data_IF_027851120169
#
_entry.id   IF_027851120169
#
_cell.length_a   1.000
_cell.length_b   1.000
_cell.length_c   1.000
_cell.angle_alpha   90.00
_cell.angle_beta   90.00
_cell.angle_gamma   90.00
#
_symmetry.space_group_name_H-M   'P 1'
#
loop_
_entity.id
_entity.type
_entity.pdbx_description
1 polymer ?
#
# COMPACT_ATOMS: atom_id res chain seq x y z
N UNK A 1 27.14 7.90 -9.03
CA UNK A 1 26.87 7.58 -8.07
C UNK A 1 26.93 9.39 -7.19
N UNK A 2 25.75 9.22 -6.04
CA UNK A 2 25.85 10.14 -5.07
C UNK A 2 26.36 10.02 -4.27
N UNK A 3 26.60 11.50 -3.62
CA UNK A 3 27.50 11.25 -2.52
C UNK A 3 26.86 12.52 -1.22
N UNK A 4 26.31 11.70 -0.07
CA UNK A 4 25.49 12.35 0.79
C UNK A 4 25.95 12.12 2.09
N UNK A 5 26.18 13.20 3.36
CA UNK A 5 26.10 12.58 4.64
C UNK A 5 25.05 12.29 4.97
N UNK A 6 24.91 11.92 6.14
CA UNK A 6 23.83 11.25 7.14
C UNK A 6 24.40 10.39 8.23
N UNK A 7 23.97 11.13 9.53
CA UNK A 7 23.95 10.15 10.21
C UNK A 7 23.48 8.70 10.64
N UNK A 8 24.35 7.98 11.32
CA UNK A 8 24.64 6.46 11.32
C UNK A 8 24.78 6.41 12.60
N UNK A 9 24.22 5.76 13.56
CA UNK A 9 24.67 5.52 14.54
C UNK A 9 25.06 6.56 15.57
N UNK A 10 24.99 7.52 15.49
CA UNK A 10 25.30 8.74 16.22
C UNK A 10 26.03 9.44 15.80
N UNK A 11 27.31 9.23 14.78
CA UNK A 11 27.98 9.93 13.58
C UNK A 11 27.42 10.15 12.30
N UNK A 12 28.15 11.28 11.95
CA UNK A 12 27.78 11.64 10.22
C UNK A 12 28.54 10.84 9.71
N UNK A 13 28.22 10.21 8.75
CA UNK A 13 28.53 9.22 8.06
C UNK A 13 28.78 9.15 6.62
N UNK A 14 29.76 9.56 5.86
CA UNK A 14 30.05 9.68 3.98
C UNK A 14 28.89 8.51 3.64
N UNK A 15 27.67 8.56 2.97
CA UNK A 15 27.33 7.32 1.85
C UNK A 15 27.51 7.37 0.40
N UNK A 16 27.75 6.34 -0.11
CA UNK A 16 27.74 6.38 -1.86
C UNK A 16 26.39 5.74 -1.93
N UNK A 17 25.47 5.83 -3.30
CA UNK A 17 24.36 5.79 -4.14
C UNK A 17 24.50 5.59 -5.29
N UNK A 18 24.21 4.52 -5.28
CA UNK A 18 24.12 4.46 -7.15
C UNK A 18 22.24 5.37 -7.58
N UNK A 19 22.55 6.15 -8.56
CA UNK A 19 21.70 7.16 -8.65
C UNK A 19 20.10 6.83 -8.65
N UNK A 20 20.62 5.74 -9.18
CA UNK A 20 19.06 5.03 -9.69
C UNK A 20 17.88 4.99 -8.32
N UNK A 21 18.74 4.26 -7.49
CA UNK A 21 18.69 4.41 -5.92
C UNK A 21 18.14 5.74 -5.31
N UNK A 22 18.83 6.11 -4.84
CA UNK A 22 19.02 7.80 -4.23
C UNK A 22 17.42 8.42 -4.94
N UNK A 23 17.39 8.39 -6.41
CA UNK A 23 16.44 9.34 -7.03
C UNK A 23 14.65 8.50 -6.72
N UNK A 24 14.93 7.29 -6.57
CA UNK A 24 13.87 6.46 -5.99
C UNK A 24 13.57 6.60 -4.32
N UNK A 25 14.33 6.68 -3.31
CA UNK A 25 14.38 6.77 -1.97
C UNK A 25 13.81 8.70 -1.48
N UNK A 26 14.48 9.34 -2.86
CA UNK A 26 13.91 10.74 -2.68
C UNK A 26 12.35 10.77 -2.66
N UNK A 27 12.36 10.31 -4.25
CA UNK A 27 10.71 9.97 -4.73
C UNK A 27 9.86 9.60 -4.04
N UNK A 28 9.90 8.11 -3.68
CA UNK A 28 9.26 7.61 -2.22
C UNK A 28 8.79 8.71 -1.53
N UNK A 29 9.51 9.49 -0.54
CA UNK A 29 9.28 10.63 0.25
C UNK A 29 8.06 11.37 -0.53
N UNK A 30 8.78 12.20 -1.57
CA UNK A 30 7.82 13.15 -2.38
C UNK A 30 6.43 12.31 -2.84
N UNK A 31 5.86 11.53 -3.58
CA UNK A 31 4.87 10.75 -3.48
C UNK A 31 3.85 10.61 -2.30
N UNK A 32 4.63 10.09 -1.24
CA UNK A 32 3.79 9.99 -0.01
C UNK A 32 3.38 11.28 0.93
N UNK A 33 4.14 12.41 0.50
CA UNK A 33 3.77 13.84 0.93
C UNK A 33 2.40 14.29 -0.32
N UNK A 34 2.37 14.04 -1.51
CA UNK A 34 1.63 14.01 -2.19
C UNK A 34 0.13 13.31 -1.75
N UNK A 35 0.13 12.17 -2.20
CA UNK A 35 -0.44 11.04 -1.82
C UNK A 35 -1.42 11.89 -0.31
N UNK A 36 -0.52 12.39 0.68
CA UNK A 36 -0.86 12.80 1.83
C UNK A 36 -1.91 13.65 2.26
N UNK A 37 -1.21 14.66 1.09
CA UNK A 37 -1.77 15.74 1.53
C UNK A 37 -3.21 16.07 1.08
N UNK A 38 -3.71 14.98 0.11
CA UNK A 38 -4.86 15.53 -0.57
C UNK A 38 -6.28 14.85 0.52
N UNK A 39 -7.26 15.88 0.87
CA UNK A 39 -8.25 15.38 1.08
C UNK A 39 -9.32 13.99 1.17
N UNK A 40 -9.31 13.40 1.41
CA UNK A 40 -10.79 12.68 1.50
C UNK A 40 -12.27 13.09 2.10
N UNK A 41 -12.86 13.44 1.23
CA UNK A 41 -14.35 13.35 1.32
C UNK A 41 -15.08 12.24 1.85
N UNK A 42 -15.12 11.62 2.55
CA UNK A 42 -15.71 10.43 3.53
C UNK A 42 -16.59 10.82 4.79
N UNK A 43 -17.65 11.42 5.21
CA UNK A 43 -17.76 12.00 6.56
C UNK A 43 -17.62 10.05 7.55
N UNK A 44 -17.32 10.37 8.63
CA UNK A 44 -17.28 9.78 9.91
C UNK A 44 -18.64 8.41 10.00
N UNK A 45 -19.56 9.51 9.88
CA UNK A 45 -20.85 8.79 10.14
C UNK A 45 -21.34 7.48 8.67
N UNK A 46 -20.70 7.71 7.38
CA UNK A 46 -21.01 6.79 6.41
C UNK A 46 -19.58 5.83 6.27
N UNK A 47 -19.35 5.83 7.12
CA UNK A 47 -17.85 5.07 7.56
C UNK A 47 -18.23 4.07 8.07
N UNK A 48 -19.30 4.41 9.36
CA UNK A 48 -19.74 3.29 10.48
C UNK A 48 -20.77 2.59 10.06
N UNK A 49 -21.58 2.98 9.38
CA UNK A 49 -23.00 2.45 8.32
C UNK A 49 -22.22 1.62 7.35
N UNK A 50 -21.82 1.43 6.57
CA UNK A 50 -20.77 0.97 5.69
C UNK A 50 -20.05 -0.39 6.40
N UNK A 51 -19.03 -0.25 7.72
CA UNK A 51 -18.47 -0.94 8.58
C UNK A 51 -19.69 -2.11 8.73
N UNK A 52 -20.80 -1.32 9.65
CA UNK A 52 -21.87 -2.48 10.09
C UNK A 52 -22.65 -2.92 8.51
N UNK A 53 -22.97 -2.59 7.86
CA UNK A 53 -23.19 -3.23 6.71
C UNK A 53 -22.57 -4.26 6.27
N UNK A 54 -21.07 -4.29 6.55
CA UNK A 54 -20.25 -4.56 5.60
C UNK A 54 -20.13 -6.30 6.49
N UNK A 55 -20.33 -5.97 8.02
CA UNK A 55 -20.22 -7.29 9.12
C UNK A 55 -21.41 -8.22 9.03
N UNK A 56 -22.64 -7.30 8.80
CA UNK A 56 -23.96 -7.99 8.49
C UNK A 56 -24.00 -8.92 6.91
N UNK A 57 -23.41 -8.27 6.22
CA UNK A 57 -23.52 -8.85 4.82
C UNK A 57 -22.53 -9.99 5.17
N UNK A 58 -21.23 -10.22 5.78
CA UNK A 58 -20.70 -10.76 5.81
C UNK A 58 -20.59 -12.06 6.87
N UNK A 59 -21.37 -11.96 7.77
CA UNK A 59 -21.97 -12.60 8.99
C UNK A 59 -20.93 -12.38 9.68
N UNK A 60 -20.34 -11.54 9.92
CA UNK A 60 -18.92 -11.49 11.07
C UNK A 60 -19.33 -10.23 12.17
N UNK A 61 -18.27 -10.12 12.87
CA UNK A 61 -18.14 -9.68 14.47
C UNK A 61 -16.52 -9.05 14.01
N UNK A 62 -16.24 -7.94 13.65
CA UNK A 62 -14.98 -7.40 14.08
C UNK A 62 -14.23 -7.06 15.49
N UNK A 63 -13.46 -7.34 15.45
CA UNK A 63 -12.65 -7.28 16.88
C UNK A 63 -12.26 -5.98 16.68
N UNK A 64 -12.22 -5.07 18.28
CA UNK A 64 -11.90 -3.69 18.22
C UNK A 64 -11.11 -3.40 16.93
N UNK A 65 -10.01 -3.47 17.23
CA UNK A 65 -8.46 -3.71 16.33
C UNK A 65 -8.68 -3.76 14.96
N UNK A 66 -9.77 -4.79 14.52
CA UNK A 66 -9.94 -4.94 13.13
C UNK A 66 -10.72 -3.88 12.98
N UNK A 67 -11.97 -3.69 13.43
CA UNK A 67 -12.81 -2.70 13.18
C UNK A 67 -11.89 -0.69 12.76
N UNK A 68 -10.96 -0.60 13.70
CA UNK A 68 -10.15 0.42 14.03
C UNK A 68 -9.40 0.32 12.48
N UNK A 69 -9.05 -1.20 12.18
CA UNK A 69 -8.68 -0.99 10.34
C UNK A 69 -9.08 -1.00 9.49
N UNK A 70 -10.65 -1.23 9.28
CA UNK A 70 -11.29 -0.96 8.28
C UNK A 70 -11.85 0.85 8.38
N UNK A 71 -11.80 1.51 9.76
CA UNK A 71 -12.16 3.09 9.64
C UNK A 71 -10.88 3.70 9.06
N UNK A 72 -10.10 3.30 9.86
CA UNK A 72 -8.73 3.91 8.84
C UNK A 72 -8.44 3.72 7.56
N UNK A 73 -8.75 2.87 7.20
CA UNK A 73 -8.76 2.14 5.55
C UNK A 73 -9.75 3.24 4.86
N UNK A 74 -10.72 3.54 5.25
CA UNK A 74 -11.79 4.09 4.98
C UNK A 74 -11.55 5.99 4.71
N UNK A 75 -11.24 6.34 6.05
CA UNK A 75 -10.91 7.43 6.24
C UNK A 75 -9.29 7.88 5.97
N UNK A 76 -8.24 7.35 5.43
CA UNK A 76 -7.30 7.78 5.50
C UNK A 76 -7.04 7.37 3.69
N UNK A 77 -5.98 8.46 3.20
CA UNK A 77 -5.36 8.35 1.67
C UNK A 77 -4.65 7.02 1.68
N UNK A 78 -3.45 6.92 3.09
CA UNK A 78 -2.34 5.41 2.83
C UNK A 78 -2.99 5.33 4.47
N UNK A 79 -2.94 3.73 4.58
CA UNK A 79 -2.93 2.99 5.27
C UNK A 79 -2.03 1.64 5.24
N UNK A 80 -1.15 1.64 6.41
CA UNK A 80 -0.38 0.16 6.36
C UNK A 80 -1.19 -0.65 7.44
N UNK A 81 -1.70 -1.93 6.88
CA UNK A 81 -2.25 -2.79 7.91
C UNK A 81 -1.30 -4.18 8.12
N UNK A 82 -0.80 -4.19 9.47
CA UNK A 82 0.66 -4.96 9.15
C UNK A 82 -0.32 -6.54 10.61
N UNK A 83 0.75 -7.27 10.59
CA UNK A 83 0.43 -8.57 11.43
C UNK A 83 0.76 -9.63 11.35
N UNK A 84 0.99 -10.63 12.05
CA UNK A 84 1.69 -12.16 12.29
C UNK A 84 0.70 -12.49 11.35
N UNK A 85 1.48 -14.21 10.77
CA UNK A 85 0.45 -15.44 10.39
C UNK A 85 -0.63 -15.72 11.05
N UNK A 86 -1.94 -15.69 10.43
CA UNK A 86 -2.90 -16.66 11.26
C UNK A 86 -4.07 -14.94 11.55
N UNK A 87 -3.35 -13.64 11.82
CA UNK A 87 -3.93 -12.33 12.60
C UNK A 87 -5.33 -11.85 11.45
N UNK A 88 -5.50 -12.70 11.17
CA UNK A 88 -6.87 -12.03 10.07
C UNK A 88 -6.79 -11.17 9.01
N UNK A 89 -5.46 -10.81 8.67
CA UNK A 89 -5.11 -9.55 7.59
C UNK A 89 -6.54 -9.79 6.23
N UNK A 90 -6.42 -10.79 5.88
CA UNK A 90 -6.95 -11.57 4.94
C UNK A 90 -8.62 -11.14 4.83
N UNK A 91 -9.00 -11.59 5.84
CA UNK A 91 -10.81 -11.10 6.18
C UNK A 91 -10.79 -9.94 6.52
N UNK A 92 -9.60 -8.98 7.02
CA UNK A 92 -10.55 -7.33 7.12
C UNK A 92 -10.24 -6.91 5.98
N UNK A 93 -9.18 -7.40 4.35
CA UNK A 93 -9.23 -6.93 3.23
C UNK A 93 -10.55 -6.97 2.55
N UNK A 94 -10.93 -8.15 2.93
CA UNK A 94 -12.61 -8.37 2.41
C UNK A 94 -13.62 -7.24 3.01
N UNK A 95 -13.39 -7.35 4.34
CA UNK A 95 -14.49 -6.27 4.82
C UNK A 95 -13.84 -4.79 4.24
N UNK A 96 -13.04 -4.53 4.04
CA UNK A 96 -12.42 -2.72 3.45
C UNK A 96 -13.23 -2.83 1.95
N UNK A 97 -13.01 -4.40 1.36
CA UNK A 97 -13.65 -4.27 -0.05
C UNK A 97 -14.44 -3.74 -0.03
N UNK A 98 -15.50 -4.39 1.20
CA UNK A 98 -17.20 -4.90 1.20
C UNK A 98 -17.48 -3.44 1.68
N UNK A 99 -17.05 -2.55 2.54
CA UNK A 99 -17.20 -1.53 2.67
C UNK A 99 -17.53 -0.24 1.81
N UNK A 100 -15.94 -0.98 0.86
CA UNK A 100 -15.96 0.43 -0.47
C UNK A 100 -16.34 0.46 -1.51
N UNK A 101 -16.95 -1.08 -1.39
CA UNK A 101 -17.79 -1.41 -3.01
C UNK A 101 -18.93 -0.58 -2.99
N UNK A 102 -19.52 -0.26 -1.99
CA UNK A 102 -20.97 0.78 -1.64
C UNK A 102 -20.02 2.15 -1.82
N UNK A 103 -19.40 2.69 -2.02
CA UNK A 103 -18.39 3.94 -1.89
C UNK A 103 -18.07 4.08 -4.00
N UNK A 104 -17.45 2.87 -4.53
CA UNK A 104 -16.92 2.86 -5.96
C UNK A 104 -16.33 1.72 -6.27
N UNK A 105 -16.87 1.03 -7.45
CA UNK A 105 -16.42 -0.25 -8.17
C UNK A 105 -14.78 -0.12 -8.52
N UNK A 106 -14.58 1.15 -8.41
CA UNK A 106 -12.56 1.32 -8.83
C UNK A 106 -11.76 0.83 -7.70
N UNK A 107 -11.32 -0.45 -7.55
CA UNK A 107 -10.61 -0.94 -7.18
C UNK A 107 -9.87 -1.88 -7.48
N UNK A 108 -8.65 -1.92 -7.71
CA UNK A 108 -7.29 -2.61 -8.06
C UNK A 108 -6.66 -3.31 -6.75
N UNK A 109 -6.58 -4.71 -6.92
CA UNK A 109 -5.50 -5.25 -6.02
C UNK A 109 -4.45 -5.83 -6.32
N UNK A 110 -3.48 -6.02 -6.04
CA UNK A 110 -2.06 -5.94 -6.35
C UNK A 110 -1.59 -6.75 -5.33
N UNK A 111 -0.58 -7.91 -5.65
CA UNK A 111 0.86 -8.16 -5.07
C UNK A 111 2.19 -7.95 -6.04
N UNK A 112 3.57 -8.29 -4.70
CA UNK A 112 4.30 -7.95 -5.84
C UNK A 112 5.07 -9.57 -6.92
N UNK A 113 4.30 -11.27 -5.94
CA UNK A 113 4.41 -12.22 -6.83
C UNK A 113 3.22 -12.44 -7.19
N UNK A 114 3.11 -13.47 -8.19
CA UNK A 114 2.15 -14.01 -9.54
C UNK A 114 1.70 -15.11 -8.19
N UNK A 115 2.27 -15.36 -7.14
CA UNK A 115 1.46 -16.42 -6.38
C UNK A 115 0.90 -15.78 -5.13
N UNK A 116 1.45 -14.65 -4.76
CA UNK A 116 0.83 -13.39 -3.87
C UNK A 116 -0.82 -13.25 -4.67
N UNK A 117 -0.68 -12.75 -5.76
CA UNK A 117 -1.42 -11.96 -6.55
C UNK A 117 -2.58 -13.00 -6.95
N UNK A 118 -2.31 -14.48 -7.10
CA UNK A 118 -3.39 -15.53 -7.30
C UNK A 118 -4.10 -15.42 -6.26
N UNK A 119 -3.58 -16.01 -4.99
CA UNK A 119 -4.04 -16.43 -3.70
C UNK A 119 -4.98 -15.10 -3.06
N UNK A 120 -4.43 -13.55 -3.82
CA UNK A 120 -5.14 -12.57 -3.38
C UNK A 120 -6.70 -12.42 -4.15
N UNK A 121 -6.73 -12.96 -5.23
CA UNK A 121 -7.92 -13.41 -5.98
C UNK A 121 -8.84 -14.33 -5.71
N UNK A 122 -8.33 -15.76 -5.33
CA UNK A 122 -8.93 -16.79 -4.28
C UNK A 122 -9.73 -16.55 -3.23
N UNK A 123 -8.91 -15.42 -2.37
CA UNK A 123 -9.37 -15.18 -1.41
C UNK A 123 -10.70 -14.06 -1.01
N UNK A 124 -10.02 -13.25 -1.88
CA UNK A 124 -11.20 -11.67 -2.29
C UNK A 124 -12.23 -11.99 -3.27
N UNK A 125 -12.65 -12.87 -4.12
CA UNK A 125 -12.91 -12.97 -5.09
C UNK A 125 -13.06 -12.36 -6.03
N UNK A 126 -11.89 -11.65 -6.21
CA UNK A 126 -11.76 -10.35 -7.46
C UNK A 126 -10.58 -10.71 -7.62
N UNK A 127 -10.60 -10.15 -9.17
CA UNK A 127 -9.14 -10.01 -9.68
C UNK A 127 -7.88 -9.49 -8.98
N UNK A 128 -6.52 -9.98 -8.92
CA UNK A 128 -5.29 -9.54 -8.65
C UNK A 128 -4.12 -9.71 -9.96
N UNK A 129 -3.70 -8.69 -9.65
CA UNK A 129 -2.52 -9.23 -10.58
C UNK A 129 -1.24 -8.83 -10.08
N UNK A 130 0.12 -8.73 -10.90
CA UNK A 130 1.28 -8.65 -9.82
C UNK A 130 1.10 -7.18 -9.97
N UNK A 131 2.44 -6.71 -9.33
CA UNK A 131 2.43 -4.70 -9.43
C UNK A 131 3.01 -4.96 -10.54
N UNK A 132 4.00 -5.49 -10.97
CA UNK A 132 5.10 -5.28 -12.58
C UNK A 132 3.55 -5.20 -13.76
N UNK A 133 2.31 -6.29 -13.61
CA UNK A 133 1.34 -6.12 -14.28
C UNK A 133 0.60 -5.17 -14.70
N UNK A 134 0.48 -4.77 -13.19
CA UNK A 134 -0.76 -3.30 -12.66
C UNK A 134 -0.28 -2.04 -13.80
N UNK A 135 1.39 -1.88 -13.60
CA UNK A 135 1.57 -0.44 -13.77
C UNK A 135 2.19 -1.50 -15.06
N UNK A 136 1.63 -1.61 -15.55
CA UNK A 136 2.51 -1.96 -17.53
C UNK A 136 3.35 -2.13 -17.83
N UNK A 137 4.35 -2.75 -17.44
CA UNK A 137 5.78 -3.02 -17.25
C UNK A 137 6.18 -3.14 -18.78
N UNK A 138 7.01 -2.39 -19.65
CA UNK A 138 7.43 -2.40 -20.82
C UNK A 138 8.84 -2.65 -21.07
N UNK A 139 8.96 -3.86 -21.81
CA UNK A 139 10.52 -4.50 -21.89
C UNK A 139 11.30 -3.61 -22.62
N UNK A 140 10.37 -2.72 -23.97
CA UNK A 140 11.69 -2.44 -24.69
C UNK A 140 11.85 -1.44 -24.31
N UNK A 141 10.96 -0.33 -23.36
CA UNK A 141 11.96 0.76 -23.27
C UNK A 141 12.34 0.94 -20.99
N UNK A 142 11.91 -0.63 -21.13
CA UNK A 142 12.22 -1.20 -19.50
C UNK A 142 12.39 -0.51 -18.19
N UNK A 143 10.65 0.19 -18.59
CA UNK A 143 10.05 0.90 -17.62
C UNK A 143 8.35 0.89 -17.85
N UNK A 144 8.04 1.08 -16.60
CA UNK A 144 6.24 1.14 -16.85
C UNK A 144 5.72 2.50 -17.46
N UNK A 145 4.32 1.67 -18.27
CA UNK A 145 3.63 2.96 -18.20
C UNK A 145 2.29 3.39 -17.69
N UNK A 146 2.39 3.17 -16.68
CA UNK A 146 1.18 3.54 -15.89
C UNK A 146 2.56 4.58 -14.90
N UNK A 147 2.00 5.46 -14.72
CA UNK A 147 2.89 6.90 -13.94
C UNK A 147 1.87 7.91 -13.56
N UNK A 148 2.54 9.32 -13.07
CA UNK A 148 1.96 10.00 -12.91
C UNK A 148 1.16 11.00 -14.11
N UNK A 149 1.73 10.80 -14.98
CA UNK A 149 1.40 11.93 -16.34
C UNK A 149 -0.08 10.34 -16.94
N UNK A 150 0.67 9.36 -16.49
CA UNK A 150 -1.10 8.31 -16.75
C UNK A 150 -0.67 7.35 -15.66
N UNK A 151 -1.91 7.70 -14.90
CA UNK A 151 -1.92 7.09 -13.70
C UNK A 151 -2.95 6.26 -13.39
N UNK A 152 -2.73 5.37 -12.76
CA UNK A 152 -4.12 3.85 -12.92
C UNK A 152 -5.18 4.03 -12.77
N UNK A 153 -6.39 3.28 -12.74
CA UNK A 153 -7.54 4.04 -13.15
C UNK A 153 -8.22 3.03 -11.97
N UNK A 154 -8.22 4.02 -10.43
CA UNK A 154 -8.71 3.48 -9.36
C UNK A 154 -9.04 4.21 -8.38
N UNK A 155 -10.00 4.30 -7.27
CA UNK A 155 -10.17 5.06 -6.21
C UNK A 155 -10.22 3.97 -4.98
N UNK A 156 -9.17 2.91 -5.25
CA UNK A 156 -8.67 2.32 -3.91
C UNK A 156 -7.88 1.48 -4.58
N UNK A 157 -6.56 1.31 -4.44
CA UNK A 157 -5.48 0.53 -4.43
C UNK A 157 -5.13 -0.32 -3.50
N UNK A 158 -5.32 -1.67 -3.23
CA UNK A 158 -4.74 -2.81 -2.29
C UNK A 158 -3.86 -3.20 -2.62
N UNK A 159 -2.35 -3.24 -2.06
CA UNK A 159 -1.44 -4.03 -2.33
C UNK A 159 -0.91 -5.24 -1.01
N UNK A 160 -1.31 -6.30 -1.06
CA UNK A 160 -0.50 -7.70 -0.40
C UNK A 160 0.38 -7.91 -0.62
N UNK A 161 1.03 -8.47 0.45
CA UNK A 161 2.40 -8.95 0.75
C UNK A 161 3.51 -7.86 0.69
N UNK A 162 3.46 -6.12 0.94
CA UNK A 162 3.40 -5.16 1.12
C UNK A 162 5.04 -5.16 1.56
N UNK A 163 5.45 -6.26 2.33
CA UNK A 163 7.04 -6.22 2.67
C UNK A 163 8.22 -6.56 1.64
N UNK A 164 7.56 -6.92 0.36
CA UNK A 164 7.97 -7.50 -0.18
C UNK A 164 8.27 -6.87 -1.47
N UNK A 165 8.18 -5.20 -1.38
CA UNK A 165 8.22 -4.74 -2.08
C UNK A 165 9.60 -3.35 -2.28
N UNK A 166 10.45 -3.86 -3.00
CA UNK A 166 11.64 -2.91 -3.10
C UNK A 166 11.49 -1.23 -3.02
N UNK A 167 12.88 -0.54 -3.30
CA UNK A 167 12.90 0.62 -3.05
C UNK A 167 12.40 1.52 -4.66
N UNK A 168 12.73 0.51 -6.04
CA UNK A 168 12.22 0.86 -7.07
C UNK A 168 10.77 0.94 -7.79
N UNK A 169 10.10 -0.81 -6.88
CA UNK A 169 9.19 -0.73 -7.24
C UNK A 169 7.74 -0.11 -6.53
N UNK A 170 8.42 0.46 -5.63
CA UNK A 170 7.85 1.28 -4.55
C UNK A 170 7.84 2.71 -5.20
N UNK A 171 8.74 3.02 -5.29
CA UNK A 171 8.52 4.28 -6.35
C UNK A 171 7.68 4.31 -7.62
N UNK A 172 7.74 3.40 -8.46
CA UNK A 172 6.67 3.83 -9.41
C UNK A 172 5.59 3.48 -8.97
N UNK A 173 4.96 2.52 -8.42
CA UNK A 173 3.98 2.42 -7.76
C UNK A 173 3.52 3.66 -7.42
N UNK A 174 3.78 4.59 -6.01
CA UNK A 174 3.06 5.22 -5.79
C UNK A 174 3.25 6.57 -7.06
N UNK A 175 3.82 6.84 -8.36
CA UNK A 175 4.18 7.77 -9.39
C UNK A 175 2.66 6.88 -9.64
N UNK A 176 2.53 6.10 -9.61
CA UNK A 176 1.37 5.81 -10.31
C UNK A 176 -0.13 5.92 -10.03
N UNK A 177 -0.23 6.12 -8.66
CA UNK A 177 -1.87 6.17 -7.78
C UNK A 177 -1.92 7.83 -7.85
N UNK A 178 -3.40 7.68 -8.13
CA UNK A 178 -4.13 9.28 -8.72
C UNK A 178 -4.02 9.80 -7.34
N UNK A 179 -4.19 11.27 -7.01
CA UNK A 179 -3.79 11.89 -5.90
C UNK A 179 -5.62 11.83 -5.45
N UNK A 180 -6.42 10.94 -6.14
CA UNK A 180 -7.68 10.78 -5.45
C UNK A 180 -7.51 9.43 -4.80
N UNK A 181 -6.73 8.62 -5.33
CA UNK A 181 -7.64 7.37 -4.90
C UNK A 181 -6.96 7.03 -3.13
N UNK A 182 -6.83 6.22 -2.70
CA UNK A 182 -6.61 5.18 -1.28
C UNK A 182 -5.83 4.53 -1.66
N UNK A 183 -4.43 4.29 -1.30
CA UNK A 183 -3.33 3.26 -1.39
C UNK A 183 -3.52 2.45 0.10
N UNK A 184 -3.94 1.03 0.29
CA UNK A 184 -3.96 0.07 1.50
C UNK A 184 -2.61 -0.74 1.03
N UNK A 185 -1.56 -0.36 2.03
CA UNK A 185 -0.67 -1.84 1.89
C UNK A 185 -0.91 -2.55 3.19
N UNK A 186 -0.90 -3.91 2.97
CA UNK A 186 -0.96 -4.68 3.73
C UNK A 186 0.36 -5.97 3.84
N UNK A 187 1.09 -6.28 4.74
CA UNK A 187 1.90 -6.79 4.93
C UNK A 187 2.50 -7.56 6.58
N UNK A 188 3.61 -8.36 6.44
CA UNK A 188 4.18 -8.32 7.56
C UNK A 188 5.51 -8.04 7.85
N UNK A 189 5.77 -7.11 8.76
CA UNK A 189 7.04 -6.26 9.12
C UNK A 189 7.91 -7.53 9.60
N UNK A 190 7.79 -8.78 10.21
CA UNK A 190 8.09 -9.50 11.04
C UNK A 190 8.74 -10.69 9.95
N UNK A 191 7.96 -10.50 8.79
CA UNK A 191 8.43 -11.63 7.56
C UNK A 191 9.78 -10.94 6.76
N UNK A 192 10.27 -11.80 5.99
CA UNK A 192 11.58 -11.53 5.09
C UNK A 192 11.36 -10.51 3.85
N UNK A 193 12.00 -9.42 4.15
CA UNK A 193 12.10 -7.95 3.18
C UNK A 193 12.16 -8.43 1.67
N UNK A 194 12.20 -7.05 1.08
CA UNK A 194 12.03 -7.31 -0.66
C UNK A 194 13.89 -7.96 -0.20
N UNK A 195 13.70 -8.99 -1.93
CA UNK A 195 15.02 -9.51 -1.95
C UNK A 195 15.65 -8.45 -2.56
N UNK A 196 15.01 -7.48 -3.18
CA UNK A 196 15.47 -6.06 -4.12
C UNK A 196 16.03 -5.19 -2.78
N UNK A 197 17.07 -3.77 -2.98
CA UNK A 197 17.72 -3.28 -2.14
C UNK A 197 16.09 -2.07 -1.42
N UNK A 198 16.67 -2.28 0.07
CA UNK A 198 15.14 -1.33 0.50
C UNK A 198 14.59 -2.26 1.53
N UNK A 199 13.98 -1.35 2.40
CA UNK A 199 13.08 -1.63 3.50
C UNK A 199 12.18 -0.87 3.77
N UNK A 200 11.49 -0.79 2.75
CA UNK A 200 10.32 0.43 2.85
C UNK A 200 8.78 0.55 3.25
N UNK A 201 8.30 -0.99 3.42
CA UNK A 201 7.17 -0.87 4.28
C UNK A 201 7.97 -0.09 5.57
N UNK A 202 9.06 -1.21 6.37
CA UNK A 202 9.47 -0.84 7.95
C UNK A 202 9.99 0.30 7.94
N UNK A 203 10.75 0.95 6.99
CA UNK A 203 10.67 2.26 7.11
C UNK A 203 9.24 3.91 7.38
N UNK A 204 8.48 3.44 6.43
CA UNK A 204 6.96 4.15 6.42
C UNK A 204 6.71 4.26 7.76
N UNK A 205 7.26 2.34 8.74
CA UNK A 205 6.27 2.54 9.70
C UNK A 205 7.34 3.42 10.92
N UNK A 206 8.35 3.17 10.11
CA UNK A 206 9.72 4.36 11.38
C UNK A 206 9.42 5.16 11.49
N UNK A 207 8.87 5.73 9.90
CA UNK A 207 8.63 7.22 9.48
C UNK A 207 7.73 7.87 10.71
N UNK A 208 6.86 7.53 11.36
CA UNK A 208 5.50 7.92 11.72
C UNK A 208 4.68 8.19 10.67
N UNK A 209 4.86 8.73 9.78
CA UNK A 209 4.20 9.76 9.11
C UNK A 209 2.67 9.19 8.54
N UNK A 210 2.83 7.69 7.93
CA UNK A 210 1.94 6.76 7.75
C UNK A 210 0.73 6.13 8.87
N UNK A 211 -0.44 6.50 8.83
CA UNK A 211 -1.06 5.69 9.74
C UNK A 211 -1.04 3.88 10.01
N UNK A 212 -0.69 3.45 10.97
CA UNK A 212 -0.12 1.87 11.03
C UNK A 212 -1.74 1.20 11.67
N UNK A 213 -2.06 0.19 11.30
CA UNK A 213 -2.99 -0.41 12.13
C UNK A 213 -2.14 -2.01 12.17
N UNK A 214 -1.80 -2.52 13.67
CA UNK A 214 -1.63 -3.95 13.67
C UNK A 214 -2.39 -4.84 14.56
N UNK A 215 -2.74 -6.30 13.91
CA UNK A 215 -3.62 -7.16 13.97
C UNK A 215 -3.39 -7.86 14.75
#
# INVERSE_FOLDING_TARGET
IVIQNKEHQGQDVEFLWLKAFHVSEQGIARELRRLMQQQLALPLQDAYSRIQAAETQMGLQLAPNQRRAVEVSLAEKLHIITGGPGTGKSTITKVILQAMQALSSRILLAAPTGKAAKRLSEITGREASTIHSLLEFDFSINNFRRNRDNPLDCSLLVVDEASMIDTMLMYNLLKAVPDGARLLLVGDVDQLPSVGAGNVLNDFIKSGRVTVTRL
#
